data_IF_064379853179
#
_entry.id   IF_064379853179
#
_cell.length_a   1.000
_cell.length_b   1.000
_cell.length_c   1.000
_cell.angle_alpha   90.00
_cell.angle_beta   90.00
_cell.angle_gamma   90.00
#
_symmetry.space_group_name_H-M   'P 1'
#
loop_
_entity.id
_entity.type
_entity.pdbx_description
1 polymer ?
#
# COMPACT_ATOMS: atom_id res chain seq x y z
N UNK A 1 -8.07 -13.58 -32.11
CA UNK A 1 -7.27 -13.67 -30.67
C UNK A 1 -7.17 -12.01 -30.07
N UNK A 2 -7.94 -12.09 -28.92
CA UNK A 2 -8.16 -10.94 -27.84
C UNK A 2 -6.59 -10.55 -27.40
N UNK A 3 -5.96 -9.62 -27.66
CA UNK A 3 -4.81 -8.89 -27.11
C UNK A 3 -5.11 -8.72 -25.77
N UNK A 4 -5.09 -9.56 -24.66
CA UNK A 4 -5.33 -9.49 -23.21
C UNK A 4 -3.70 -9.60 -23.00
N UNK A 5 -3.23 -7.97 -22.75
CA UNK A 5 -1.92 -7.79 -21.95
C UNK A 5 -2.23 -8.41 -20.58
N UNK A 6 -1.14 -9.02 -20.19
CA UNK A 6 -1.45 -9.90 -18.90
C UNK A 6 -0.95 -8.90 -17.84
N UNK A 7 -2.03 -9.35 -16.63
CA UNK A 7 -1.81 -8.23 -15.51
C UNK A 7 -1.28 -7.88 -14.84
N UNK A 8 -0.65 -7.01 -14.73
CA UNK A 8 0.01 -6.06 -13.72
C UNK A 8 0.09 -6.82 -12.10
N UNK A 9 1.49 -7.05 -11.60
CA UNK A 9 1.49 -7.61 -10.46
C UNK A 9 0.94 -7.05 -9.11
N UNK A 10 0.94 -5.65 -9.60
CA UNK A 10 0.14 -4.84 -8.71
C UNK A 10 -1.76 -4.55 -9.23
N UNK A 11 -1.92 -4.92 -10.23
CA UNK A 11 -3.36 -5.92 -10.26
C UNK A 11 -3.77 -7.14 -9.79
N UNK A 12 -2.58 -8.27 -9.63
CA UNK A 12 -2.82 -9.31 -9.02
C UNK A 12 -3.14 -9.38 -7.67
N UNK A 13 -2.08 -8.18 -6.47
CA UNK A 13 -2.34 -8.10 -5.34
C UNK A 13 -3.46 -7.10 -5.05
N UNK A 14 -4.20 -6.01 -6.38
CA UNK A 14 -5.62 -5.71 -6.15
C UNK A 14 -6.16 -6.51 -6.19
N UNK A 15 -6.33 -7.82 -6.86
CA UNK A 15 -7.90 -8.56 -6.74
C UNK A 15 -7.74 -9.83 -5.60
N UNK A 16 -6.32 -9.64 -4.86
CA UNK A 16 -6.11 -10.54 -3.76
C UNK A 16 -6.33 -10.01 -2.34
N UNK A 17 -6.44 -8.67 -2.53
CA UNK A 17 -7.00 -7.96 -1.60
C UNK A 17 -8.92 -7.68 -1.57
N UNK A 18 -9.29 -8.08 -2.88
CA UNK A 18 -10.88 -7.58 -3.15
C UNK A 18 -10.77 -9.20 -2.86
N UNK A 19 -10.48 -10.18 -2.87
CA UNK A 19 -11.12 -11.65 -2.88
C UNK A 19 -10.98 -11.44 -1.21
N UNK A 20 -9.96 -11.05 -0.86
CA UNK A 20 -10.05 -11.83 0.96
C UNK A 20 -10.92 -10.56 1.51
N UNK A 21 -11.11 -9.40 1.04
CA UNK A 21 -12.18 -8.85 1.82
C UNK A 21 -13.88 -9.38 1.77
N UNK A 22 -14.08 -10.22 0.36
CA UNK A 22 -15.40 -10.71 -0.09
C UNK A 22 -15.44 -11.77 0.81
N UNK A 23 -14.19 -12.52 0.76
CA UNK A 23 -14.25 -13.79 1.52
C UNK A 23 -14.86 -13.61 2.93
N UNK A 24 -14.35 -12.72 3.22
CA UNK A 24 -14.16 -12.34 4.90
C UNK A 24 -16.03 -11.54 4.83
N UNK A 25 -15.98 -11.31 4.16
CA UNK A 25 -17.74 -10.14 4.27
C UNK A 25 -18.86 -11.76 3.69
N UNK A 26 -18.45 -12.59 3.03
CA UNK A 26 -19.69 -14.20 3.12
C UNK A 26 -19.33 -14.48 4.52
N UNK A 27 -18.30 -14.59 5.19
CA UNK A 27 -18.14 -15.66 6.42
C UNK A 27 -18.52 -14.57 7.66
N UNK A 28 -18.80 -13.34 7.39
CA UNK A 28 -19.11 -12.44 8.33
C UNK A 28 -21.25 -12.97 8.33
N UNK A 29 -21.22 -12.82 6.72
CA UNK A 29 -22.85 -12.85 6.83
C UNK A 29 -23.51 -14.20 7.37
N UNK A 30 -22.60 -15.16 6.89
CA UNK A 30 -22.97 -17.04 7.30
C UNK A 30 -23.07 -17.17 9.12
N UNK A 31 -21.53 -15.93 9.48
CA UNK A 31 -21.85 -15.84 11.08
C UNK A 31 -23.25 -15.17 11.49
N UNK A 32 -23.62 -13.88 10.57
CA UNK A 32 -25.32 -13.34 11.76
C UNK A 32 -26.44 -14.70 11.14
N UNK A 33 -26.25 -14.98 10.19
CA UNK A 33 -26.80 -16.45 9.72
C UNK A 33 -27.38 -17.40 10.97
N UNK A 34 -25.77 -17.74 11.24
CA UNK A 34 -25.71 -18.62 12.43
C UNK A 34 -26.59 -18.32 13.98
N UNK A 35 -26.32 -17.34 14.21
CA UNK A 35 -26.35 -16.11 15.32
C UNK A 35 -28.17 -16.11 15.73
N UNK A 36 -28.28 -15.62 14.29
CA UNK A 36 -30.06 -15.45 13.87
C UNK A 36 -31.01 -17.26 14.15
N UNK A 37 -30.51 -18.03 13.91
CA UNK A 37 -30.61 -19.30 13.99
C UNK A 37 -30.70 -20.11 15.46
N UNK A 38 -29.61 -19.90 15.92
CA UNK A 38 -29.20 -19.93 17.59
C UNK A 38 -30.85 -19.38 18.22
N UNK A 39 -30.45 -18.52 17.77
CA UNK A 39 -31.31 -17.35 19.03
C UNK A 39 -32.85 -18.11 18.95
N UNK A 40 -33.24 -18.32 17.67
CA UNK A 40 -34.85 -19.25 17.76
C UNK A 40 -34.40 -20.77 18.51
N UNK A 41 -33.70 -21.44 18.81
CA UNK A 41 -33.36 -22.47 19.51
C UNK A 41 -34.33 -22.33 21.01
N UNK A 42 -34.75 -21.23 21.52
CA UNK A 42 -34.94 -21.24 23.06
C UNK A 42 -34.55 -21.24 24.24
N UNK A 43 -33.41 -21.75 24.01
CA UNK A 43 -32.54 -22.41 25.40
C UNK A 43 -30.62 -21.33 25.03
N UNK A 44 -31.19 -20.54 26.06
CA UNK A 44 -29.92 -20.06 25.86
C UNK A 44 -28.35 -20.20 26.75
N UNK A 45 -28.50 -21.09 27.27
CA UNK A 45 -27.40 -21.74 28.14
C UNK A 45 -26.60 -22.56 26.92
N UNK A 46 -27.37 -23.48 26.35
CA UNK A 46 -27.35 -24.64 25.03
C UNK A 46 -26.80 -23.42 23.98
N UNK A 47 -27.64 -21.99 23.42
CA UNK A 47 -27.48 -21.06 22.37
C UNK A 47 -26.42 -20.42 22.52
N UNK A 48 -24.91 -20.15 24.06
CA UNK A 48 -23.83 -19.49 23.97
C UNK A 48 -22.86 -20.62 23.72
N UNK A 49 -23.06 -21.54 24.14
CA UNK A 49 -21.98 -22.73 23.97
C UNK A 49 -22.40 -23.31 22.36
N UNK A 50 -23.15 -23.91 21.84
CA UNK A 50 -23.10 -23.64 20.20
C UNK A 50 -22.55 -22.71 19.35
N UNK A 51 -22.64 -21.36 19.85
CA UNK A 51 -22.50 -20.43 19.26
C UNK A 51 -20.72 -20.13 19.54
N UNK A 52 -20.22 -20.74 20.92
CA UNK A 52 -19.05 -20.68 20.69
C UNK A 52 -17.97 -21.56 20.06
N UNK A 53 -18.73 -22.89 20.11
CA UNK A 53 -18.54 -23.89 19.08
C UNK A 53 -18.13 -23.71 17.54
N UNK A 54 -19.35 -23.25 16.89
CA UNK A 54 -19.66 -22.31 15.98
C UNK A 54 -18.36 -21.32 15.44
N UNK A 55 -18.23 -20.55 16.36
CA UNK A 55 -17.36 -19.43 15.65
C UNK A 55 -15.78 -19.46 16.07
N UNK A 56 -15.54 -20.79 16.46
CA UNK A 56 -14.26 -21.04 16.29
C UNK A 56 -14.18 -21.84 15.40
N UNK A 57 -15.54 -23.52 14.97
CA UNK A 57 -15.18 -23.98 13.35
C UNK A 57 -14.91 -22.86 12.09
N UNK A 58 -15.87 -21.23 12.57
CA UNK A 58 -16.19 -20.74 11.36
C UNK A 58 -14.76 -20.49 11.23
N UNK A 59 -14.09 -19.86 12.00
CA UNK A 59 -12.67 -18.96 12.22
C UNK A 59 -11.69 -20.10 11.62
N UNK A 60 -11.70 -21.10 12.43
CA UNK A 60 -10.33 -22.20 11.61
C UNK A 60 -10.93 -22.65 10.19
N UNK A 61 -12.39 -22.84 9.51
CA UNK A 61 -12.63 -22.94 8.38
C UNK A 61 -12.34 -22.27 7.71
N UNK A 62 -12.68 -20.97 7.68
CA UNK A 62 -12.37 -19.81 7.00
C UNK A 62 -11.20 -19.00 6.47
N UNK A 63 -10.22 -19.22 7.32
CA UNK A 63 -8.44 -19.46 6.98
C UNK A 63 -8.30 -20.70 6.16
N UNK A 64 -8.65 -21.50 6.98
CA UNK A 64 -8.49 -23.57 6.36
C UNK A 64 -8.55 -23.07 4.98
N UNK A 65 -10.23 -23.05 4.25
CA UNK A 65 -10.58 -22.38 3.01
C UNK A 65 -10.02 -21.39 2.10
N UNK A 66 -9.34 -20.63 2.44
CA UNK A 66 -8.87 -18.86 2.04
C UNK A 66 -7.24 -20.10 1.54
N UNK A 67 -6.46 -20.53 2.58
CA UNK A 67 -5.68 -20.89 1.92
C UNK A 67 -5.51 -21.97 0.99
N UNK A 68 -6.58 -22.92 0.76
CA UNK A 68 -6.68 -23.49 -0.41
C UNK A 68 -7.07 -22.87 -1.62
N UNK A 69 -8.04 -21.91 -1.65
CA UNK A 69 -8.20 -21.24 -2.61
C UNK A 69 -6.84 -20.01 -3.23
N UNK A 70 -6.24 -19.75 -2.36
CA UNK A 70 -4.70 -19.17 -2.02
C UNK A 70 -3.84 -20.19 -2.71
N UNK A 71 -3.94 -21.38 -2.86
CA UNK A 71 -2.76 -22.09 -3.11
C UNK A 71 -3.20 -22.09 -4.90
N UNK A 72 -4.57 -22.20 -5.46
CA UNK A 72 -5.04 -22.39 -6.71
C UNK A 72 -4.96 -21.13 -7.33
N UNK A 73 -4.82 -19.39 -6.34
CA UNK A 73 -4.33 -18.32 -7.08
C UNK A 73 -2.92 -18.29 -7.56
N UNK A 74 -2.39 -18.40 -6.63
CA UNK A 74 -0.90 -18.58 -6.47
C UNK A 74 -0.25 -18.86 -7.80
N UNK A 75 -0.40 -19.43 -8.74
CA UNK A 75 0.15 -20.07 -9.93
C UNK A 75 -0.18 -18.91 -10.97
N UNK A 76 -1.34 -18.82 -11.14
CA UNK A 76 -2.29 -17.62 -11.66
C UNK A 76 -1.39 -16.10 -11.36
N UNK A 77 -0.87 -15.90 -10.47
CA UNK A 77 0.01 -14.72 -10.27
C UNK A 77 1.60 -14.69 -10.95
N UNK A 78 1.52 -14.08 -11.85
CA UNK A 78 2.81 -14.12 -12.57
C UNK A 78 3.89 -14.20 -11.62
N UNK A 79 4.77 -14.56 -11.67
CA UNK A 79 6.16 -14.69 -10.68
C UNK A 79 6.47 -13.14 -10.63
N UNK A 80 6.88 -13.08 -9.38
CA UNK A 80 7.10 -11.37 -9.36
C UNK A 80 8.55 -11.55 -10.08
N UNK A 81 8.60 -10.99 -10.96
CA UNK A 81 9.91 -10.84 -11.77
C UNK A 81 10.69 -9.86 -11.04
N UNK A 82 11.28 -10.09 -10.26
CA UNK A 82 12.35 -9.30 -9.24
C UNK A 82 13.03 -8.48 -10.33
N UNK A 83 12.93 -7.39 -10.76
CA UNK A 83 13.18 -6.96 -11.71
C UNK A 83 14.89 -7.20 -11.79
N UNK A 84 15.49 -7.64 -13.10
CA UNK A 84 16.91 -8.31 -13.22
C UNK A 84 17.87 -7.14 -12.13
N UNK A 85 18.23 -7.17 -11.06
CA UNK A 85 19.37 -6.88 -10.41
C UNK A 85 19.01 -4.83 -10.31
N UNK A 86 18.26 -4.24 -9.19
CA UNK A 86 18.82 -3.33 -8.38
C UNK A 86 19.45 -2.04 -8.68
N UNK A 87 19.46 -1.99 -9.86
CA UNK A 87 20.14 -0.54 -10.38
C UNK A 87 18.57 0.62 -10.17
N UNK A 88 18.87 0.82 -9.39
CA UNK A 88 17.81 2.77 -9.59
C UNK A 88 18.34 3.05 -10.57
N UNK A 89 17.20 3.38 -11.33
CA UNK A 89 17.16 4.33 -12.46
C UNK A 89 18.27 5.47 -12.25
N UNK A 90 19.59 5.41 -12.36
CA UNK A 90 20.22 6.56 -12.24
C UNK A 90 20.07 7.00 -14.03
N UNK A 91 20.18 8.42 -14.23
CA UNK A 91 19.97 8.90 -15.45
C UNK A 91 21.71 9.44 -15.57
N UNK A 92 22.80 8.84 -16.20
CA UNK A 92 24.10 9.13 -16.09
C UNK A 92 25.05 8.47 -15.11
N UNK A 93 25.94 7.96 -15.10
CA UNK A 93 27.05 7.53 -14.98
C UNK A 93 26.99 8.26 -13.26
N UNK A 94 26.15 8.00 -12.64
CA UNK A 94 26.44 8.66 -11.15
C UNK A 94 26.23 7.28 -9.96
N UNK A 95 27.38 7.13 -9.19
CA UNK A 95 27.78 6.18 -8.06
C UNK A 95 26.74 6.55 -7.48
N UNK A 96 25.69 6.36 -6.90
CA UNK A 96 25.47 6.72 -5.72
C UNK A 96 25.23 5.91 -4.54
N UNK A 97 25.94 6.21 -2.86
CA UNK A 97 26.56 5.12 -2.02
C UNK A 97 24.77 4.22 -1.47
N UNK A 98 25.08 2.89 -1.57
CA UNK A 98 24.84 1.76 -1.54
C UNK A 98 22.90 2.18 -0.60
N UNK A 99 23.66 2.81 0.65
CA UNK A 99 22.22 3.16 1.55
C UNK A 99 21.69 3.94 1.06
N UNK A 100 21.69 5.33 -0.11
CA UNK A 100 20.73 5.84 -0.45
C UNK A 100 19.91 5.32 -1.51
N UNK A 101 20.53 3.94 -2.16
CA UNK A 101 19.65 2.55 -2.67
C UNK A 101 18.84 2.49 -2.41
N UNK A 102 18.87 2.23 -0.99
CA UNK A 102 18.32 1.10 0.08
C UNK A 102 17.06 2.26 0.46
N UNK A 103 17.30 3.86 0.62
CA UNK A 103 16.14 4.44 0.92
C UNK A 103 15.23 5.16 -0.53
N UNK A 104 15.98 5.37 -1.39
CA UNK A 104 15.05 5.62 -2.83
C UNK A 104 14.38 4.48 -3.47
N UNK A 105 14.88 3.00 -3.11
CA UNK A 105 13.55 1.74 -3.10
C UNK A 105 12.73 2.07 -2.66
N UNK A 106 12.42 2.31 -1.08
CA UNK A 106 11.26 1.98 -0.52
C UNK A 106 9.85 3.56 -1.41
N UNK A 107 10.45 4.39 -2.58
CA UNK A 107 9.54 4.76 -3.01
C UNK A 107 8.79 6.22 -2.20
N UNK A 108 8.27 6.73 -2.31
CA UNK A 108 7.52 8.26 -2.21
C UNK A 108 6.75 8.45 -0.73
N UNK A 109 5.94 6.77 -0.21
CA UNK A 109 5.43 6.46 0.66
C UNK A 109 5.44 6.13 1.55
N UNK A 110 7.16 5.67 1.32
CA UNK A 110 7.98 4.48 2.56
C UNK A 110 9.04 5.18 2.54
N UNK A 111 9.57 5.87 1.70
CA UNK A 111 11.19 6.79 2.02
C UNK A 111 10.91 8.10 3.80
N UNK A 112 9.79 8.22 3.67
CA UNK A 112 9.51 8.76 5.18
C UNK A 112 8.53 7.81 5.92
N UNK A 113 9.34 7.13 6.74
CA UNK A 113 8.78 6.36 7.59
C UNK A 113 8.00 7.39 8.58
N UNK A 114 6.99 7.52 9.21
CA UNK A 114 6.70 8.30 9.91
C UNK A 114 7.15 8.06 11.67
N UNK A 115 7.83 8.88 11.78
CA UNK A 115 8.71 9.03 13.31
C UNK A 115 7.38 8.75 14.17
N UNK A 116 7.05 7.45 14.68
CA UNK A 116 6.40 7.58 15.68
C UNK A 116 7.60 6.74 17.08
N UNK A 117 7.89 7.91 17.93
CA UNK A 117 8.72 7.43 19.42
C UNK A 117 8.05 5.83 20.01
N UNK A 118 8.56 4.69 20.67
CA UNK A 118 8.61 3.87 21.25
C UNK A 118 7.08 4.04 22.11
N UNK A 119 6.87 5.15 22.63
CA UNK A 119 5.96 5.51 23.72
C UNK A 119 4.23 5.83 23.05
N UNK A 120 4.73 6.12 21.67
CA UNK A 120 3.40 6.57 20.33
C UNK A 120 2.59 5.15 19.82
N UNK A 121 4.37 4.51 19.59
CA UNK A 121 3.60 2.83 19.21
C UNK A 121 3.04 2.09 20.15
N UNK A 122 3.58 2.08 21.02
CA UNK A 122 2.82 1.23 22.55
C UNK A 122 1.55 2.20 22.76
N UNK A 123 1.35 3.26 22.64
CA UNK A 123 0.22 3.61 22.79
C UNK A 123 -0.75 2.94 21.57
N UNK A 124 -0.37 3.47 20.67
CA UNK A 124 -1.15 2.47 19.28
C UNK A 124 -1.54 1.35 19.10
N UNK A 125 -0.54 0.51 20.03
CA UNK A 125 -0.79 -0.74 20.68
C UNK A 125 -2.11 -1.15 21.55
N UNK A 126 -1.49 0.08 22.66
CA UNK A 126 -3.24 -0.10 23.57
C UNK A 126 -4.37 0.25 22.84
N UNK A 127 -4.27 1.17 22.45
CA UNK A 127 -6.13 2.12 21.44
C UNK A 127 -6.10 0.67 20.88
N UNK A 128 -5.50 -0.28 20.03
CA UNK A 128 -6.17 -1.12 19.07
C UNK A 128 -6.75 -2.05 20.33
N UNK A 129 -5.67 -2.29 21.17
CA UNK A 129 -6.27 -3.81 22.04
C UNK A 129 -7.32 -3.17 22.89
N UNK A 130 -7.72 -1.51 22.97
CA UNK A 130 -8.96 -0.94 23.92
C UNK A 130 -10.19 -1.36 23.10
N UNK A 131 -10.18 -1.60 21.68
CA UNK A 131 -11.39 -1.82 20.78
C UNK A 131 -11.57 -3.46 20.33
N UNK A 132 -10.22 -4.31 20.97
CA UNK A 132 -11.10 -5.59 21.09
C UNK A 132 -11.84 -5.88 22.02
N UNK A 133 -12.92 -7.26 21.88
CA UNK A 133 -13.07 -7.88 23.13
C UNK A 133 -12.41 -8.59 23.93
N UNK A 134 -13.00 -7.98 25.62
CA UNK A 134 -12.33 -7.99 26.93
C UNK A 134 -11.48 -9.16 27.07
N UNK A 135 -12.07 -10.55 26.18
CA UNK A 135 -11.32 -11.56 26.77
C UNK A 135 -9.66 -11.72 25.72
N UNK A 136 -10.09 -10.84 24.99
CA UNK A 136 -8.88 -10.70 23.67
C UNK A 136 -7.60 -9.89 23.52
N UNK A 137 -7.87 -8.65 25.05
CA UNK A 137 -7.23 -7.41 24.72
C UNK A 137 -5.39 -7.72 24.91
N UNK A 138 -5.57 -8.56 26.47
CA UNK A 138 -3.98 -9.07 26.88
C UNK A 138 -3.31 -9.91 25.70
N UNK A 139 -4.14 -10.29 24.79
CA UNK A 139 -3.43 -10.63 24.00
C UNK A 139 -2.76 -10.20 22.67
N UNK A 140 -4.27 -9.28 22.28
CA UNK A 140 -3.85 -8.58 21.13
C UNK A 140 -2.16 -7.25 22.04
N UNK A 141 -2.15 -6.84 23.15
CA UNK A 141 -1.20 -6.24 23.63
C UNK A 141 0.07 -7.27 23.51
N UNK A 142 -0.16 -8.17 24.27
CA UNK A 142 1.11 -9.09 23.40
C UNK A 142 1.75 -9.43 22.24
N UNK A 143 0.44 -9.40 21.22
CA UNK A 143 1.09 -9.41 20.01
C UNK A 143 1.54 -8.22 19.47
N UNK A 144 1.13 -7.08 19.80
CA UNK A 144 1.68 -5.93 19.25
C UNK A 144 2.89 -5.57 19.70
N UNK A 145 3.19 -5.99 21.73
CA UNK A 145 4.37 -5.75 21.59
C UNK A 145 5.03 -6.85 20.94
N UNK A 146 5.34 -7.74 20.57
CA UNK A 146 5.95 -9.16 20.07
C UNK A 146 6.84 -8.16 18.28
N UNK A 147 5.82 -7.28 18.24
CA UNK A 147 5.55 -6.91 16.44
C UNK A 147 6.41 -5.87 16.75
N UNK A 148 6.31 -4.82 17.74
CA UNK A 148 7.03 -3.92 18.12
C UNK A 148 8.59 -4.42 18.70
N UNK A 149 8.56 -5.19 19.62
CA UNK A 149 10.08 -5.86 19.57
C UNK A 149 10.80 -6.08 18.29
N UNK A 150 9.78 -6.62 17.16
CA UNK A 150 10.79 -7.12 16.23
C UNK A 150 10.83 -6.05 14.95
N UNK A 151 10.78 -4.88 15.04
CA UNK A 151 10.69 -3.92 14.65
C UNK A 151 11.92 -3.21 15.07
N UNK A 152 13.04 -4.04 14.46
CA UNK A 152 14.40 -3.57 14.57
C UNK A 152 14.59 -1.94 14.25
N UNK A 153 15.99 -1.64 14.75
CA UNK A 153 16.08 -0.06 14.89
C UNK A 153 15.78 1.16 13.69
N UNK A 154 14.83 2.06 13.86
CA UNK A 154 14.61 2.94 13.41
C UNK A 154 15.72 3.18 12.27
N UNK A 155 15.64 3.51 10.85
CA UNK A 155 16.38 3.90 9.97
C UNK A 155 16.80 5.72 10.23
N UNK A 156 17.65 6.10 10.97
CA UNK A 156 17.79 6.91 11.59
C UNK A 156 17.72 8.28 10.75
N UNK A 157 17.40 9.15 10.96
CA UNK A 157 17.01 10.50 10.59
C UNK A 157 18.22 11.47 9.90
N UNK A 158 19.31 10.94 10.15
CA UNK A 158 20.66 11.56 9.95
C UNK A 158 20.62 10.90 8.56
N UNK A 159 20.20 9.85 8.37
CA UNK A 159 20.30 9.15 6.52
C UNK A 159 19.74 10.34 5.44
N UNK A 160 18.26 10.43 5.93
CA UNK A 160 17.59 11.52 5.16
C UNK A 160 18.30 12.92 4.19
N UNK A 161 18.48 13.19 5.87
CA UNK A 161 19.00 14.81 5.28
C UNK A 161 20.93 14.93 4.96
N UNK A 162 21.75 13.85 5.03
CA UNK A 162 22.37 13.66 4.11
C UNK A 162 22.75 13.39 2.56
N UNK A 163 21.64 12.05 2.17
CA UNK A 163 20.73 11.87 1.16
C UNK A 163 19.84 13.35 0.36
N UNK A 164 19.69 14.20 1.28
CA UNK A 164 18.94 15.11 0.76
C UNK A 164 20.61 16.73 -0.03
N UNK A 165 21.07 16.32 1.07
CA UNK A 165 22.48 17.49 1.02
C UNK A 165 23.03 17.17 -0.48
N UNK A 166 23.55 15.40 -0.11
CA UNK A 166 24.31 14.70 -1.68
C UNK A 166 23.51 14.75 -2.52
N UNK A 167 22.28 14.60 -3.09
CA UNK A 167 21.45 15.03 -4.26
C UNK A 167 21.59 16.77 -4.63
N UNK A 168 21.74 16.83 -3.75
CA UNK A 168 22.06 19.05 -4.41
C UNK A 168 23.50 18.91 -4.55
N UNK A 169 24.16 18.54 -3.41
CA UNK A 169 25.68 18.45 -4.11
C UNK A 169 26.18 17.82 -5.65
N UNK A 170 25.45 17.28 -6.07
CA UNK A 170 25.67 16.67 -7.22
C UNK A 170 24.55 16.86 -8.57
N UNK A 171 23.33 17.75 -7.99
CA UNK A 171 22.81 18.44 -9.23
C UNK A 171 21.64 17.21 -9.29
N UNK A 172 21.26 16.53 -8.45
CA UNK A 172 20.31 15.93 -8.33
C UNK A 172 18.61 15.78 -8.59
N UNK A 173 17.89 15.09 -9.19
CA UNK A 173 16.40 15.28 -9.09
C UNK A 173 15.78 14.15 -8.90
N UNK A 174 15.23 13.94 -7.88
CA UNK A 174 14.59 12.80 -6.99
C UNK A 174 12.74 12.64 -8.24
N UNK A 175 12.62 12.20 -9.20
CA UNK A 175 11.32 11.73 -9.63
C UNK A 175 10.28 10.36 -9.18
N UNK A 176 9.33 10.80 -9.10
CA UNK A 176 8.09 9.36 -8.51
C UNK A 176 8.03 9.05 -9.86
N UNK A 177 8.90 7.57 -9.87
CA UNK A 177 9.07 6.85 -11.12
C UNK A 177 7.84 6.04 -10.95
N UNK A 178 6.31 6.33 -11.50
CA UNK A 178 4.72 6.22 -11.83
C UNK A 178 4.33 5.24 -10.67
N UNK A 179 3.40 4.17 -11.61
CA UNK A 179 2.43 3.72 -10.71
C UNK A 179 2.86 2.38 -9.89
N UNK A 180 4.36 1.94 -9.78
CA UNK A 180 5.05 1.45 -9.18
C UNK A 180 5.16 1.88 -8.01
N UNK A 181 5.66 2.80 -7.45
CA UNK A 181 5.78 3.93 -6.49
C UNK A 181 6.85 3.58 -6.16
N UNK A 182 8.47 3.38 -7.12
CA UNK A 182 9.53 4.19 -7.06
C UNK A 182 10.27 5.35 -7.10
N UNK A 183 11.42 5.75 -6.93
CA UNK A 183 12.12 6.82 -7.06
C UNK A 183 13.08 6.27 -8.47
N UNK A 184 12.65 7.87 -9.63
CA UNK A 184 14.28 7.98 -10.20
C UNK A 184 14.66 9.26 -9.86
N UNK A 185 16.34 9.07 -10.61
CA UNK A 185 17.26 9.87 -10.04
C UNK A 185 17.66 10.17 -10.84
N UNK A 186 17.67 11.36 -11.69
CA UNK A 186 18.30 12.32 -12.58
C UNK A 186 19.21 13.30 -12.52
N UNK A 187 19.81 13.85 -13.50
CA UNK A 187 20.58 15.17 -13.35
C UNK A 187 19.54 16.05 -13.77
N UNK A 188 20.34 17.43 -12.91
CA UNK A 188 19.08 18.32 -13.33
C UNK A 188 18.81 18.80 -14.69
N UNK A 189 19.17 18.77 -15.37
CA UNK A 189 19.32 19.24 -16.77
C UNK A 189 18.27 18.07 -17.51
N UNK A 190 18.29 17.14 -17.29
CA UNK A 190 17.50 16.03 -17.86
C UNK A 190 16.05 16.07 -17.17
N UNK A 191 16.03 16.44 -16.42
CA UNK A 191 15.41 16.34 -15.37
C UNK A 191 14.16 18.04 -15.96
N UNK A 192 15.10 19.02 -16.70
CA UNK A 192 14.32 20.53 -17.15
C UNK A 192 14.21 19.76 -18.40
N UNK A 193 14.62 19.04 -18.93
CA UNK A 193 14.06 18.68 -20.58
C UNK A 193 12.71 17.94 -20.34
N UNK A 194 12.78 17.04 -19.22
CA UNK A 194 11.46 15.93 -19.27
C UNK A 194 10.38 16.91 -18.71
N UNK A 195 10.57 17.99 -17.83
CA UNK A 195 9.95 19.24 -17.00
C UNK A 195 8.89 19.75 -18.61
N UNK A 196 10.05 20.42 -19.44
CA UNK A 196 9.69 20.97 -20.48
C UNK A 196 9.21 20.47 -21.75
N UNK A 197 9.78 18.76 -21.77
CA UNK A 197 9.00 17.82 -22.78
C UNK A 197 7.16 17.35 -22.45
N UNK A 198 7.01 17.05 -21.23
CA UNK A 198 5.82 17.28 -20.50
C UNK A 198 5.02 17.93 -20.68
N UNK A 199 5.18 19.55 -19.99
CA UNK A 199 4.64 20.70 -20.71
C UNK A 199 4.15 20.75 -21.69
N UNK A 200 5.10 20.84 -22.66
CA UNK A 200 4.69 21.35 -24.13
C UNK A 200 3.69 20.24 -24.50
N UNK A 201 3.80 19.07 -24.61
CA UNK A 201 2.81 17.76 -24.51
C UNK A 201 1.48 18.17 -23.97
N UNK A 202 1.76 18.59 -22.68
CA UNK A 202 -0.04 19.00 -22.04
C UNK A 202 -0.56 19.77 -22.96
N UNK A 203 0.18 20.69 -23.16
CA UNK A 203 -0.26 22.38 -23.73
C UNK A 203 -0.81 21.97 -25.17
N UNK A 204 0.09 20.72 -25.70
CA UNK A 204 -1.01 20.32 -27.12
C UNK A 204 -1.72 19.34 -27.12
N UNK A 205 -1.98 18.99 -25.68
CA UNK A 205 -3.43 18.24 -26.11
C UNK A 205 -4.39 19.11 -25.30
N UNK A 206 -4.00 19.77 -24.63
CA UNK A 206 -4.93 21.19 -24.33
C UNK A 206 -5.46 21.85 -25.73
N UNK A 207 -5.02 22.15 -26.42
CA UNK A 207 -4.97 22.57 -27.66
C UNK A 207 -5.55 21.63 -28.63
N UNK A 208 -5.76 20.70 -28.66
CA UNK A 208 -6.64 19.53 -29.41
C UNK A 208 -8.00 19.19 -28.77
N UNK A 209 -8.57 19.30 -27.62
CA UNK A 209 -9.85 19.02 -26.94
C UNK A 209 -10.87 20.32 -27.50
N UNK A 210 -11.56 19.35 -28.52
CA UNK A 210 -13.04 20.25 -28.75
C UNK A 210 -13.86 20.61 -27.75
N UNK A 211 -13.43 21.72 -27.38
CA UNK A 211 -14.70 22.62 -26.12
C UNK A 211 -13.98 23.48 -25.25
N UNK A 212 -13.04 24.19 -25.40
CA UNK A 212 -12.32 25.51 -25.18
C UNK A 212 -12.07 26.26 -25.96
N UNK A 213 -12.85 26.57 -27.13
CA UNK A 213 -12.65 28.07 -28.32
C UNK A 213 -13.52 28.66 -27.39
N UNK A 214 -14.87 28.68 -26.04
CA UNK A 214 -15.21 29.41 -25.86
C UNK A 214 -15.30 30.05 -25.17
N UNK A 215 -14.31 30.91 -24.23
CA UNK A 215 -14.23 31.53 -23.28
C UNK A 215 -12.76 33.00 -23.55
N UNK A 216 -12.50 32.73 -24.58
CA UNK A 216 -11.16 33.93 -25.35
C UNK A 216 -12.33 35.21 -26.36
N UNK A 217 -13.63 34.98 -26.11
CA UNK A 217 -14.29 36.10 -26.94
C UNK A 217 -15.01 37.11 -25.74
N UNK A 218 -14.94 37.93 -25.20
CA UNK A 218 -14.85 38.86 -24.78
C UNK A 218 -14.52 40.08 -24.03
N UNK A 219 -14.47 41.47 -24.48
CA UNK A 219 -13.44 42.70 -24.12
C UNK A 219 -14.63 42.90 -22.72
N UNK A 220 -13.62 43.54 -21.56
CA UNK A 220 -14.47 45.11 -21.02
C UNK A 220 -13.54 44.63 -19.73
N UNK A 221 -12.67 45.48 -19.16
CA UNK A 221 -12.47 46.25 -18.43
C UNK A 221 -11.69 47.42 -19.67
N UNK A 222 -11.78 48.54 -19.65
CA UNK A 222 -11.75 49.82 -19.90
C UNK A 222 -12.10 51.30 -18.95
N UNK A 223 -11.56 51.65 -17.93
CA UNK A 223 -11.46 52.39 -17.68
C UNK A 223 -12.28 51.99 -16.16
#
# INVERSE_FOLDING_TARGET
>A
MLGGFPPSFGYGGRLYKIFRAEWRRQARFYRDWLHASILCDGSVRRAKQKWREFSRLLAFSTEAFWHRVLDSLRPLVPPKVLPSEDRLHSSGDVELPEDFGRILRLGPKFAVQPRKDAAELLACVRDVARRAPEDERDSCVAQGMNVLASCGQQLSGVRLVRLVTTLREHELCVLPADKEGRFAVLRQEVYRELGQKLYTNRRRKFSRTPGYQLLQGGPLFRH
#
